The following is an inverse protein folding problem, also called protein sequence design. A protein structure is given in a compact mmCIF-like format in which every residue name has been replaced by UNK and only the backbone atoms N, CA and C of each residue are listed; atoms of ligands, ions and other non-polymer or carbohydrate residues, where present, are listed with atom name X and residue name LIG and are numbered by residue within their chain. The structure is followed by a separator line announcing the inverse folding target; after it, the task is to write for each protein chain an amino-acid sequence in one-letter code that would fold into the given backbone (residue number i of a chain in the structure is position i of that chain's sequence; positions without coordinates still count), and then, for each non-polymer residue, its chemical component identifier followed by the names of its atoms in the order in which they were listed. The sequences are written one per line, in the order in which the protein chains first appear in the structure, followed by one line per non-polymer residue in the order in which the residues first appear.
data_IF_858928278136
#
_entry.id   IF_858928278136
#
_cell.length_a   1.000
_cell.length_b   1.000
_cell.length_c   1.000
_cell.angle_alpha   90.00
_cell.angle_beta   90.00
_cell.angle_gamma   90.00
#
_symmetry.space_group_name_H-M   'P 1'
#
loop_
_entity.id
_entity.type
_entity.pdbx_description
1 polymer ?
#
# COMPACT_ATOMS: atom_id res chain seq x y z
N UNK A 1 -60.90 -12.43 -12.68
CA UNK A 1 -59.73 -12.17 -13.79
C UNK A 1 -58.87 -13.11 -13.32
N UNK A 2 -58.18 -14.17 -14.46
CA UNK A 2 -57.65 -15.35 -14.06
C UNK A 2 -56.54 -15.07 -14.02
N UNK A 3 -55.73 -15.36 -12.56
CA UNK A 3 -54.34 -14.96 -12.39
C UNK A 3 -53.58 -16.76 -12.67
N UNK A 4 -52.96 -16.16 -13.92
CA UNK A 4 -52.22 -17.00 -14.13
C UNK A 4 -51.12 -17.34 -13.98
N UNK A 5 -50.48 -18.67 -12.92
CA UNK A 5 -49.40 -18.86 -12.36
C UNK A 5 -48.33 -18.41 -13.46
N UNK A 6 -47.60 -17.58 -13.87
CA UNK A 6 -45.89 -18.23 -14.96
C UNK A 6 -44.91 -18.55 -14.19
N UNK A 7 -44.23 -19.29 -14.22
CA UNK A 7 -42.72 -19.87 -13.83
C UNK A 7 -41.93 -18.76 -14.48
N UNK A 8 -40.82 -18.21 -13.93
CA UNK A 8 -40.13 -17.62 -14.56
C UNK A 8 -38.83 -17.99 -13.81
N UNK A 9 -37.95 -18.62 -14.97
CA UNK A 9 -36.39 -19.10 -14.45
C UNK A 9 -35.61 -17.73 -15.04
N UNK A 10 -34.23 -17.53 -14.34
CA UNK A 10 -33.40 -16.68 -14.45
C UNK A 10 -32.10 -17.76 -15.06
N UNK A 11 -31.46 -17.35 -16.11
CA UNK A 11 -30.68 -17.52 -16.72
C UNK A 11 -28.94 -16.75 -17.00
N UNK A 12 -27.76 -16.82 -16.34
CA UNK A 12 -26.79 -15.80 -16.84
C UNK A 12 -26.32 -16.53 -18.17
N UNK A 13 -26.36 -15.63 -19.21
CA UNK A 13 -25.45 -15.61 -20.38
C UNK A 13 -24.28 -14.57 -20.37
N UNK A 14 -23.23 -15.61 -21.07
CA UNK A 14 -22.29 -14.33 -21.60
C UNK A 14 -22.31 -13.41 -22.97
N UNK A 15 -21.72 -12.04 -22.54
CA UNK A 15 -22.26 -11.13 -24.16
C UNK A 15 -21.76 -12.29 -25.12
N UNK A 16 -22.02 -11.34 -26.47
CA UNK A 16 -21.78 -11.47 -27.27
C UNK A 16 -21.25 -12.84 -28.38
N UNK A 17 -21.64 -13.84 -27.73
CA UNK A 17 -21.27 -15.26 -27.96
C UNK A 17 -22.67 -16.01 -29.19
N UNK A 18 -23.11 -15.29 -29.40
CA UNK A 18 -24.17 -14.95 -30.99
C UNK A 18 -25.61 -15.82 -30.56
N UNK A 19 -26.14 -15.39 -29.46
CA UNK A 19 -27.69 -16.04 -28.71
C UNK A 19 -28.63 -14.88 -29.32
N UNK A 20 -29.14 -15.06 -30.74
CA UNK A 20 -29.98 -13.67 -31.05
C UNK A 20 -30.98 -13.01 -30.30
N UNK A 21 -31.44 -13.65 -29.51
CA UNK A 21 -32.12 -12.79 -28.52
C UNK A 21 -31.25 -11.70 -27.56
N UNK A 22 -30.81 -12.62 -27.34
CA UNK A 22 -29.52 -11.43 -25.87
C UNK A 22 -28.81 -10.55 -26.83
N UNK A 23 -28.01 -10.66 -28.20
CA UNK A 23 -28.10 -9.97 -28.70
C UNK A 23 -28.66 -8.82 -29.95
N UNK A 24 -29.94 -9.14 -30.02
CA UNK A 24 -31.11 -8.11 -30.30
C UNK A 24 -31.16 -7.31 -28.91
N UNK A 25 -31.31 -8.11 -27.67
CA UNK A 25 -31.98 -7.25 -26.38
C UNK A 25 -30.66 -5.94 -26.53
N UNK A 26 -29.44 -6.18 -26.39
CA UNK A 26 -28.20 -5.82 -26.15
C UNK A 26 -28.32 -4.24 -27.35
N UNK A 27 -28.30 -5.13 -28.34
CA UNK A 27 -28.24 -3.76 -30.05
C UNK A 27 -29.39 -2.92 -29.57
N UNK A 28 -30.69 -3.23 -29.08
CA UNK A 28 -31.46 -1.96 -28.58
C UNK A 28 -32.25 -1.09 -27.81
N UNK A 29 -30.96 -1.76 -26.47
CA UNK A 29 -30.60 -1.20 -25.40
C UNK A 29 -29.67 -0.20 -25.72
N UNK A 30 -28.49 -0.22 -26.25
CA UNK A 30 -27.70 0.76 -26.79
C UNK A 30 -28.31 1.57 -27.94
N UNK A 31 -29.20 1.54 -28.51
CA UNK A 31 -30.06 2.40 -29.67
C UNK A 31 -30.73 3.14 -29.03
N UNK A 32 -31.38 2.33 -27.28
CA UNK A 32 -31.79 3.61 -27.02
C UNK A 32 -31.59 4.19 -26.07
N UNK A 33 -29.68 4.04 -25.98
CA UNK A 33 -28.88 5.65 -25.61
C UNK A 33 -28.79 6.59 -26.41
N UNK A 34 -28.51 6.39 -27.70
CA UNK A 34 -28.69 7.18 -28.88
C UNK A 34 -30.09 7.92 -29.51
N UNK A 35 -31.64 7.30 -28.87
CA UNK A 35 -32.45 8.02 -29.44
C UNK A 35 -32.97 9.81 -28.64
N UNK A 36 -32.95 10.07 -29.91
CA UNK A 36 -33.78 11.50 -29.38
C UNK A 36 -35.31 12.14 -28.38
N UNK A 37 -35.32 10.86 -28.73
CA UNK A 37 -37.12 10.73 -27.33
C UNK A 37 -36.29 10.32 -26.00
N UNK A 38 -35.33 9.70 -25.76
CA UNK A 38 -34.59 9.26 -24.28
C UNK A 38 -34.40 10.20 -23.54
N UNK A 39 -34.95 9.91 -22.05
CA UNK A 39 -35.21 11.03 -21.02
C UNK A 39 -33.36 11.00 -20.76
N UNK A 40 -33.02 12.00 -20.76
CA UNK A 40 -31.63 12.46 -20.33
C UNK A 40 -31.65 11.97 -19.06
N UNK A 41 -31.35 11.35 -18.06
CA UNK A 41 -30.67 11.13 -16.81
C UNK A 41 -29.52 12.02 -16.56
N UNK A 42 -29.71 13.52 -16.47
CA UNK A 42 -28.76 13.85 -15.92
C UNK A 42 -28.35 14.15 -14.79
N UNK A 43 -28.70 13.20 -14.14
CA UNK A 43 -28.03 12.53 -12.33
C UNK A 43 -26.56 11.43 -12.49
N UNK A 44 -25.75 12.25 -11.79
CA UNK A 44 -24.62 11.11 -12.42
C UNK A 44 -24.88 10.21 -10.77
N UNK A 45 -25.14 9.09 -11.26
CA UNK A 45 -24.67 8.53 -10.17
C UNK A 45 -24.17 8.59 -8.98
N UNK A 46 -24.58 8.43 -7.49
CA UNK A 46 -23.57 8.48 -6.58
C UNK A 46 -22.23 8.25 -6.38
N UNK A 47 -22.48 6.55 -6.58
CA UNK A 47 -21.38 5.78 -6.67
C UNK A 47 -20.22 6.84 -7.60
N UNK A 48 -20.58 7.03 -8.78
CA UNK A 48 -19.79 7.52 -9.88
C UNK A 48 -19.14 8.89 -9.56
N UNK A 49 -20.12 9.68 -8.91
CA UNK A 49 -19.12 10.94 -8.06
C UNK A 49 -18.48 10.35 -7.61
N UNK A 50 -18.56 9.65 -6.49
CA UNK A 50 -17.38 9.26 -4.79
C UNK A 50 -16.39 8.33 -5.84
N UNK A 51 -16.49 7.35 -6.93
CA UNK A 51 -15.44 7.10 -7.48
C UNK A 51 -14.47 8.47 -8.30
N UNK A 52 -15.15 9.11 -8.99
CA UNK A 52 -14.45 10.13 -9.17
C UNK A 52 -13.28 11.51 -8.34
N UNK A 53 -14.13 11.34 -7.48
CA UNK A 53 -13.57 12.26 -6.20
C UNK A 53 -12.61 11.48 -5.58
N UNK A 54 -12.87 9.88 -5.29
CA UNK A 54 -11.61 9.35 -4.39
C UNK A 54 -10.47 9.20 -5.49
N UNK A 55 -10.01 9.20 -7.19
CA UNK A 55 -9.59 9.20 -7.70
C UNK A 55 -8.78 10.50 -7.77
N UNK A 56 -9.15 11.46 -8.01
CA UNK A 56 -8.77 12.90 -7.66
C UNK A 56 -8.24 12.72 -6.51
N UNK A 57 -8.41 12.34 -5.30
CA UNK A 57 -8.17 12.34 -3.95
C UNK A 57 -6.77 12.04 -4.22
N UNK A 58 -7.02 10.83 -4.37
CA UNK A 58 -5.83 9.55 -4.37
C UNK A 58 -4.63 10.37 -5.78
N UNK A 59 -5.09 11.30 -6.68
CA UNK A 59 -4.03 11.18 -7.50
C UNK A 59 -3.19 12.70 -7.18
N UNK A 60 -4.49 13.93 -6.54
CA UNK A 60 -3.39 14.25 -5.98
C UNK A 60 -2.50 14.43 -4.42
N UNK A 61 -3.13 13.92 -3.86
CA UNK A 61 -2.55 13.38 -3.19
C UNK A 61 -0.98 12.12 -3.31
N UNK A 62 -0.74 11.71 -4.50
CA UNK A 62 -0.30 11.05 -4.91
C UNK A 62 1.09 12.26 -5.75
N UNK A 63 0.40 12.98 -5.97
CA UNK A 63 1.70 14.39 -6.43
C UNK A 63 1.91 15.02 -5.43
N UNK A 64 1.67 15.42 -4.71
CA UNK A 64 2.17 15.75 -3.09
C UNK A 64 3.17 15.03 -2.70
N UNK A 65 3.08 13.38 -2.51
CA UNK A 65 3.83 12.60 -2.20
C UNK A 65 5.38 12.80 -3.24
N UNK A 66 5.41 12.99 -4.50
CA UNK A 66 6.12 12.89 -5.33
C UNK A 66 6.97 14.10 -5.45
N UNK A 67 6.67 15.34 -4.42
CA UNK A 67 7.17 16.80 -4.37
C UNK A 67 8.09 16.35 -3.83
N UNK A 68 8.06 15.37 -2.41
CA UNK A 68 8.34 15.10 -1.13
C UNK A 68 9.98 14.31 -1.78
N UNK A 69 11.42 15.21 -0.93
CA UNK A 69 12.62 14.22 -1.42
C UNK A 69 12.63 13.64 -1.07
N UNK A 70 13.80 12.55 -1.75
CA UNK A 70 14.17 11.21 -1.60
C UNK A 70 15.09 10.87 0.05
N UNK A 71 15.41 12.19 0.46
CA UNK A 71 16.29 12.40 1.49
C UNK A 71 14.96 11.82 2.86
N UNK A 72 13.59 12.54 2.45
CA UNK A 72 12.67 11.39 3.09
C UNK A 72 13.50 10.05 3.43
N UNK A 73 13.09 9.89 5.02
CA UNK A 73 12.85 8.07 5.08
C UNK A 73 12.39 7.30 4.79
N UNK A 74 10.74 7.95 4.61
CA UNK A 74 9.73 7.13 4.36
C UNK A 74 10.06 7.34 2.88
N UNK A 75 9.82 8.41 1.93
CA UNK A 75 9.76 8.28 0.77
C UNK A 75 10.81 7.71 0.20
N UNK A 76 12.19 7.41 0.18
CA UNK A 76 12.99 6.53 -0.05
C UNK A 76 12.89 4.73 0.03
N UNK A 77 11.77 4.73 0.79
CA UNK A 77 11.26 3.42 0.78
C UNK A 77 9.97 2.97 -0.14
N UNK A 78 9.33 4.26 0.13
CA UNK A 78 7.86 3.93 -0.28
C UNK A 78 7.12 4.84 -1.59
N UNK A 79 7.50 4.87 -2.54
CA UNK A 79 7.94 5.60 -3.63
C UNK A 79 5.46 5.71 -3.84
N UNK A 80 5.09 4.77 -3.92
CA UNK A 80 3.79 5.22 -4.35
C UNK A 80 2.73 4.99 -2.63
N UNK A 81 1.80 6.16 -2.45
CA UNK A 81 0.92 6.46 -1.87
C UNK A 81 -0.18 4.91 -1.23
N UNK A 82 -0.23 3.76 -1.94
CA UNK A 82 -1.46 3.04 -2.41
C UNK A 82 -1.11 2.08 -0.99
N UNK A 83 -1.96 1.34 -0.53
CA UNK A 83 -2.01 0.77 0.66
C UNK A 83 -0.86 -0.63 0.77
N UNK A 84 0.04 -1.15 1.25
CA UNK A 84 0.84 -2.22 1.16
C UNK A 84 -0.22 -3.11 1.86
N UNK A 85 0.24 -4.62 1.22
CA UNK A 85 -0.47 -5.45 1.38
C UNK A 85 0.17 -6.33 2.84
N UNK A 86 -0.17 -6.09 3.48
CA UNK A 86 -0.15 -6.87 5.11
C UNK A 86 -0.53 -8.11 5.17
N UNK A 87 0.62 -8.89 5.55
CA UNK A 87 0.00 -10.35 5.58
C UNK A 87 -0.83 -10.37 6.71
N UNK A 88 -1.97 -11.12 6.68
CA UNK A 88 -2.88 -11.19 7.68
C UNK A 88 -2.24 -12.06 9.19
N UNK A 89 -3.21 -11.77 10.43
CA UNK A 89 -2.72 -11.79 11.55
C UNK A 89 -1.15 -11.69 11.90
N UNK A 90 -0.80 -10.26 11.18
CA UNK A 90 0.98 -9.79 11.45
C UNK A 90 0.69 -9.66 12.95
N UNK A 91 1.64 -9.73 14.34
CA UNK A 91 1.37 -9.47 15.81
C UNK A 91 1.41 -7.12 15.54
N UNK A 92 1.10 -7.11 16.70
CA UNK A 92 0.83 -6.09 16.96
C UNK A 92 2.63 -5.34 16.97
N UNK A 93 3.26 -6.01 17.88
CA UNK A 93 4.68 -6.03 17.85
C UNK A 93 5.71 -5.59 16.81
N UNK A 94 5.52 -6.72 15.70
CA UNK A 94 6.06 -6.60 14.00
C UNK A 94 5.58 -5.16 13.31
N UNK A 95 4.40 -5.11 13.53
CA UNK A 95 3.67 -3.34 13.27
C UNK A 95 4.37 -2.39 13.38
N UNK A 96 4.48 -2.63 15.08
CA UNK A 96 5.46 -1.23 15.44
C UNK A 96 6.75 -1.16 14.60
N UNK A 97 7.40 -2.46 14.97
CA UNK A 97 8.77 -2.56 14.25
C UNK A 97 8.58 -1.93 12.96
N UNK A 98 8.08 -2.45 11.82
CA UNK A 98 8.01 -2.02 10.46
C UNK A 98 7.61 -0.47 10.34
N UNK A 99 6.77 -0.17 11.49
CA UNK A 99 6.23 1.07 11.14
C UNK A 99 7.75 2.23 11.18
N UNK A 100 8.13 1.83 12.76
CA UNK A 100 9.15 2.52 13.42
C UNK A 100 10.35 2.56 12.70
N UNK A 101 11.00 1.79 12.23
CA UNK A 101 11.67 1.49 11.13
C UNK A 101 11.67 1.82 10.19
N UNK A 102 10.60 2.15 9.36
CA UNK A 102 10.12 3.00 7.92
C UNK A 102 10.19 4.11 8.25
N UNK A 103 9.78 4.80 9.15
CA UNK A 103 9.64 6.56 9.37
C UNK A 103 10.87 6.90 10.15
N UNK A 104 11.98 5.45 10.81
CA UNK A 104 13.11 6.11 12.01
C UNK A 104 13.17 6.34 12.78
N UNK A 105 11.71 6.81 13.30
CA UNK A 105 11.69 7.14 14.79
C UNK A 105 11.33 6.13 15.68
N UNK A 106 12.73 5.54 16.20
CA UNK A 106 12.79 4.88 17.35
C UNK A 106 13.54 5.21 18.31
N UNK A 107 13.42 4.25 19.82
CA UNK A 107 14.36 5.09 20.91
C UNK A 107 15.38 4.91 20.74
N UNK A 108 16.60 4.13 19.71
CA UNK A 108 17.63 4.30 19.61
C UNK A 108 18.22 5.42 18.83
N UNK A 109 17.22 5.83 17.55
CA UNK A 109 17.69 7.15 16.96
C UNK A 109 17.26 8.64 17.35
N UNK A 110 15.76 8.52 17.86
CA UNK A 110 15.54 10.02 18.56
C UNK A 110 15.67 9.97 20.24
N UNK A 111 15.99 9.01 20.68
CA UNK A 111 15.96 9.19 22.11
C UNK A 111 17.21 10.52 22.95
N UNK A 112 18.23 11.17 21.91
CA UNK A 112 18.70 11.57 22.01
C UNK A 112 18.20 13.18 21.85
N UNK A 113 17.45 12.82 20.63
CA UNK A 113 16.81 14.54 20.29
C UNK A 113 15.85 14.79 21.91
N UNK A 114 15.15 14.45 22.17
CA UNK A 114 14.05 13.59 23.28
C UNK A 114 14.66 14.49 24.62
N UNK A 115 16.30 13.86 24.74
CA UNK A 115 17.23 14.34 26.08
C UNK A 115 18.19 15.19 25.80
N UNK A 116 18.14 16.09 24.88
CA UNK A 116 18.37 17.30 24.16
C UNK A 116 20.30 16.22 24.57
N UNK A 117 20.47 15.29 24.30
CA UNK A 117 21.73 14.68 24.12
C UNK A 117 22.65 14.48 22.73
N UNK A 118 23.67 14.20 22.46
CA UNK A 118 24.43 13.77 21.49
C UNK A 118 23.84 12.52 20.55
N UNK A 119 24.21 12.33 19.34
CA UNK A 119 23.35 11.49 18.53
C UNK A 119 24.21 10.05 18.89
N UNK A 120 24.02 8.89 19.48
CA UNK A 120 24.53 7.83 19.68
C UNK A 120 25.36 7.26 18.35
N UNK A 121 26.49 7.06 19.00
CA UNK A 121 27.44 6.66 17.94
C UNK A 121 27.54 4.50 18.00
N UNK A 122 27.66 4.22 16.67
CA UNK A 122 27.80 2.74 16.31
C UNK A 122 28.83 2.27 17.82
N UNK A 123 29.34 1.31 18.27
CA UNK A 123 29.99 0.94 18.55
C UNK A 123 31.18 0.01 18.52
N UNK A 124 30.36 -0.14 17.19
CA UNK A 124 32.15 -0.90 16.38
C UNK A 124 33.03 0.00 15.36
N UNK A 125 32.39 0.79 14.32
CA UNK A 125 32.56 1.80 13.28
C UNK A 125 32.54 3.71 13.70
N UNK A 126 32.13 4.01 15.12
CA UNK A 126 31.97 5.25 15.32
C UNK A 126 31.52 6.05 13.93
N UNK A 127 30.16 5.61 13.20
CA UNK A 127 28.97 5.97 12.74
C UNK A 127 28.30 6.31 13.65
N UNK A 128 27.49 7.85 13.54
CA UNK A 128 25.92 7.96 13.93
C UNK A 128 24.75 6.54 13.70
N UNK A 129 24.57 6.40 14.67
CA UNK A 129 23.39 5.57 14.60
C UNK A 129 21.93 5.93 13.98
N UNK A 130 21.54 5.02 12.99
CA UNK A 130 20.43 5.29 12.10
C UNK A 130 19.87 4.16 11.75
N UNK A 131 18.73 4.09 11.03
CA UNK A 131 18.26 2.80 10.76
C UNK A 131 18.66 2.19 9.39
N UNK A 132 19.02 3.32 8.49
CA UNK A 132 19.80 2.70 7.58
C UNK A 132 21.52 2.70 7.43
N UNK A 133 21.98 2.93 8.54
CA UNK A 133 23.05 2.13 9.30
C UNK A 133 22.99 1.11 9.39
N UNK A 134 21.95 0.75 10.20
CA UNK A 134 22.18 -0.84 10.99
C UNK A 134 21.97 -1.65 9.69
N UNK A 135 20.86 -0.99 8.91
CA UNK A 135 20.13 -2.17 7.56
C UNK A 135 21.10 -2.34 6.62
N UNK A 136 22.04 -1.33 6.45
CA UNK A 136 22.91 -1.16 4.75
C UNK A 136 24.41 -1.07 5.08
N UNK A 137 24.73 0.04 6.18
CA UNK A 137 26.03 -0.21 5.94
C UNK A 137 26.91 -0.61 7.21
N UNK A 138 26.67 -0.97 8.52
CA UNK A 138 27.20 -1.30 9.73
C UNK A 138 27.73 -2.59 9.83
N UNK A 139 28.97 -2.78 9.67
CA UNK A 139 29.70 -3.70 9.65
C UNK A 139 29.39 -5.27 10.64
N UNK A 140 29.04 -4.77 12.14
CA UNK A 140 28.35 -5.26 12.75
C UNK A 140 27.38 -5.93 12.57
N UNK A 141 26.29 -5.80 11.31
CA UNK A 141 25.09 -6.22 11.06
C UNK A 141 25.56 -7.18 10.05
N UNK A 142 26.36 -6.92 9.35
CA UNK A 142 26.67 -7.55 8.07
C UNK A 142 26.52 -8.89 8.03
N UNK A 143 26.88 -10.03 8.33
CA UNK A 143 26.42 -11.35 8.38
C UNK A 143 24.46 -11.47 8.81
N UNK A 144 24.17 -10.80 9.77
CA UNK A 144 22.35 -10.33 10.33
C UNK A 144 21.57 -10.43 9.44
N UNK A 145 22.49 -9.10 8.00
CA UNK A 145 21.59 -8.67 6.85
C UNK A 145 20.97 -10.23 5.20
N UNK A 146 21.78 -11.33 5.91
CA UNK A 146 21.48 -12.24 5.11
C UNK A 146 19.75 -12.15 5.42
N UNK A 147 19.36 -12.39 6.78
CA UNK A 147 17.51 -12.43 6.98
C UNK A 147 16.87 -11.17 6.20
N UNK A 148 17.93 -10.24 5.51
CA UNK A 148 16.93 -9.33 4.60
C UNK A 148 17.41 -9.27 3.35
N UNK A 149 18.18 -10.49 3.06
CA UNK A 149 18.37 -10.94 1.13
C UNK A 149 19.75 -10.02 1.35
N UNK A 150 20.64 -9.23 2.13
CA UNK A 150 21.66 -8.50 2.47
C UNK A 150 21.31 -7.11 1.16
N UNK A 151 20.45 -6.49 1.50
CA UNK A 151 19.89 -5.36 0.55
C UNK A 151 20.84 -4.33 0.31
N UNK A 152 20.71 -4.49 -1.02
CA UNK A 152 21.48 -2.75 -1.71
C UNK A 152 20.80 -1.17 -1.19
N UNK A 153 19.57 -1.63 -1.10
CA UNK A 153 18.72 -0.42 -0.63
C UNK A 153 17.63 0.12 0.45
N UNK A 154 17.26 1.06 0.95
CA UNK A 154 16.34 1.30 1.75
C UNK A 154 15.41 1.01 1.15
N UNK A 155 14.12 0.39 0.16
CA UNK A 155 13.52 -0.11 -0.52
C UNK A 155 13.18 -1.37 -0.49
N UNK A 156 14.89 -2.41 -0.89
CA UNK A 156 14.94 -3.77 -0.37
C UNK A 156 15.18 -4.06 0.48
N UNK A 157 15.87 -2.92 1.80
CA UNK A 157 15.60 -3.38 3.34
C UNK A 157 14.04 -3.68 4.00
N UNK A 158 13.46 -2.18 3.57
CA UNK A 158 12.41 -1.92 4.50
C UNK A 158 10.96 -1.91 3.95
N UNK A 159 11.18 -2.12 2.38
CA UNK A 159 10.17 -2.33 1.66
C UNK A 159 9.14 -3.35 2.18
N UNK A 160 7.71 -3.48 0.59
CA UNK A 160 6.75 -3.89 0.86
C UNK A 160 7.30 -5.53 1.14
N UNK A 161 8.06 -5.99 0.29
CA UNK A 161 8.28 -7.51 0.19
C UNK A 161 8.72 -8.06 1.46
N UNK A 162 9.64 -7.16 1.77
CA UNK A 162 10.57 -7.36 3.18
C UNK A 162 9.99 -7.47 4.17
N UNK A 163 8.63 -6.65 4.29
CA UNK A 163 8.08 -6.35 5.52
C UNK A 163 7.97 -7.34 6.85
N UNK A 164 8.19 -9.06 6.24
CA UNK A 164 7.74 -10.03 7.33
C UNK A 164 9.35 -10.61 7.78
N UNK A 165 10.61 -9.98 7.08
CA UNK A 165 11.25 -10.33 7.54
C UNK A 165 11.88 -9.15 8.24
N UNK A 166 11.41 -8.06 8.55
CA UNK A 166 11.91 -6.96 9.00
C UNK A 166 12.16 -7.23 10.73
N UNK A 167 10.98 -7.33 11.19
CA UNK A 167 11.08 -8.01 12.49
C UNK A 167 12.02 -9.08 13.14
N UNK A 168 11.78 -10.03 12.25
CA UNK A 168 12.92 -11.26 12.60
C UNK A 168 14.10 -11.00 12.50
N UNK A 169 14.32 -9.78 11.64
CA UNK A 169 16.21 -9.39 11.47
C UNK A 169 16.54 -8.46 12.89
N UNK A 170 15.45 -7.39 13.16
CA UNK A 170 15.73 -6.91 14.46
C UNK A 170 16.08 -7.68 15.61
N UNK A 171 14.64 -8.53 15.88
CA UNK A 171 15.06 -9.89 17.29
C UNK A 171 16.32 -10.29 16.90
N UNK A 172 16.68 -10.95 15.70
CA UNK A 172 18.07 -11.30 15.73
C UNK A 172 19.55 -10.38 16.09
N UNK A 173 19.35 -9.84 15.81
CA UNK A 173 20.25 -8.72 16.67
C UNK A 173 19.87 -7.98 18.02
N UNK A 174 18.95 -8.22 18.15
CA UNK A 174 18.52 -8.24 19.89
C UNK A 174 18.52 -6.58 19.93
N UNK A 175 18.02 -5.81 19.11
CA UNK A 175 17.71 -4.29 19.21
C UNK A 175 15.89 -4.01 18.53
N UNK A 176 15.01 -5.48 19.05
CA UNK A 176 13.19 -5.40 18.34
C UNK A 176 13.35 -4.52 19.40
N UNK A 177 13.30 -4.64 21.04
CA UNK A 177 13.10 -3.76 22.10
C UNK A 177 13.23 -2.26 22.11
N UNK A 178 14.35 -2.05 21.53
CA UNK A 178 14.64 -0.19 21.54
C UNK A 178 13.78 0.43 19.96
N UNK A 179 13.40 -0.53 19.01
CA UNK A 179 12.27 0.19 18.45
C UNK A 179 11.00 0.39 18.51
#
# INVERSE_FOLDING_TARGET
MSSTKKVIEFIWVPSHIGIPGNDKADKLANEAITSTSSTLISTLPYQDIKRIINLHTINTWQISWDEIPISNKLKCIKKKITKWQTQPNISRRSEIINTRTRIGHTNLTHIHIIKNEEQPLCSRCNEPLSIKHIVLDCPLYFNARTILNQPSSMEEALGEHHTHLIHSFFKHIGLDTKI
#
